data_IF_287864971188
#
_entry.id   IF_287864971188
#
_cell.length_a   1.000
_cell.length_b   1.000
_cell.length_c   1.000
_cell.angle_alpha   90.00
_cell.angle_beta   90.00
_cell.angle_gamma   90.00
#
_symmetry.space_group_name_H-M   'P 1'
#
loop_
_entity.id
_entity.type
_entity.pdbx_description
1 polymer ?
#
# COMPACT_ATOMS: atom_id res chain seq x y z
N UNK A 1 -51.56 -16.96 30.87
CA UNK A 1 -51.78 -15.28 30.71
C UNK A 1 -49.96 -15.27 31.52
N UNK A 2 -49.03 -14.44 30.95
CA UNK A 2 -49.17 -13.86 29.55
C UNK A 2 -48.10 -12.98 30.33
N UNK A 3 -46.75 -13.44 30.02
CA UNK A 3 -45.76 -12.03 29.39
C UNK A 3 -45.32 -12.19 28.03
N UNK A 4 -45.95 -11.67 27.07
CA UNK A 4 -45.64 -11.13 25.46
C UNK A 4 -45.51 -9.35 25.98
N UNK A 5 -44.35 -8.95 25.07
CA UNK A 5 -43.84 -7.53 24.99
C UNK A 5 -43.36 -7.04 26.19
N UNK A 6 -42.10 -7.21 26.40
CA UNK A 6 -41.37 -5.79 26.30
C UNK A 6 -39.87 -5.66 25.87
N UNK A 7 -39.42 -6.57 24.88
CA UNK A 7 -37.87 -7.10 24.90
C UNK A 7 -37.63 -6.58 23.35
N UNK A 8 -37.72 -6.12 22.33
CA UNK A 8 -37.63 -5.97 21.40
C UNK A 8 -38.16 -4.44 20.00
N UNK A 9 -37.24 -3.56 21.05
CA UNK A 9 -36.94 -1.86 20.28
C UNK A 9 -35.43 -1.90 20.19
N UNK A 10 -34.61 -2.07 20.92
CA UNK A 10 -33.34 -1.66 20.92
C UNK A 10 -32.50 -1.67 19.74
N UNK A 11 -32.42 -2.93 18.83
CA UNK A 11 -31.70 -3.21 17.79
C UNK A 11 -31.71 -2.44 16.66
N UNK A 12 -33.13 -1.54 16.41
CA UNK A 12 -33.34 -0.63 14.81
C UNK A 12 -32.50 0.05 15.02
N UNK A 13 -31.96 1.31 15.82
CA UNK A 13 -31.56 2.45 16.44
C UNK A 13 -29.89 1.95 15.81
N UNK A 14 -29.42 1.00 16.01
CA UNK A 14 -27.71 0.97 15.50
C UNK A 14 -27.80 0.97 14.50
N UNK A 15 -28.69 0.20 13.55
CA UNK A 15 -28.21 0.08 12.26
C UNK A 15 -28.33 1.45 11.02
N UNK A 16 -29.25 2.33 11.33
CA UNK A 16 -29.31 4.17 10.92
C UNK A 16 -28.08 4.94 10.97
N UNK A 17 -27.10 4.54 12.16
CA UNK A 17 -25.89 4.80 12.58
C UNK A 17 -24.74 4.32 11.30
N UNK A 18 -25.02 3.06 11.01
CA UNK A 18 -23.87 3.04 10.11
C UNK A 18 -23.86 3.17 8.44
N UNK A 19 -25.44 3.76 8.49
CA UNK A 19 -25.52 4.04 7.00
C UNK A 19 -25.14 5.44 6.52
N UNK A 20 -25.20 6.30 7.67
CA UNK A 20 -23.84 7.49 7.46
C UNK A 20 -23.20 8.01 7.07
N UNK A 21 -22.08 7.13 7.14
CA UNK A 21 -20.58 7.24 7.15
C UNK A 21 -20.19 6.65 5.53
N UNK A 22 -21.02 6.92 4.66
CA UNK A 22 -21.07 6.11 3.31
C UNK A 22 -21.53 7.59 2.20
N UNK A 23 -21.62 8.55 2.49
CA UNK A 23 -22.38 9.45 2.14
C UNK A 23 -21.50 10.84 2.09
N UNK A 24 -20.26 11.03 1.92
CA UNK A 24 -19.12 11.67 2.27
C UNK A 24 -17.84 11.91 1.10
N UNK A 25 -18.76 12.69 -0.40
CA UNK A 25 -17.85 13.32 -0.71
C UNK A 25 -16.52 12.94 -1.69
N UNK A 26 -16.81 12.14 -3.08
CA UNK A 26 -16.04 12.07 -3.74
C UNK A 26 -15.15 13.07 -4.41
N UNK A 27 -15.15 14.45 -3.91
CA UNK A 27 -14.89 15.05 -5.12
C UNK A 27 -13.17 15.90 -3.76
N UNK A 28 -13.01 15.27 -2.86
CA UNK A 28 -11.86 15.92 -2.50
C UNK A 28 -10.79 15.00 -1.85
N UNK A 29 -10.61 13.76 -2.55
CA UNK A 29 -9.05 13.10 -2.42
C UNK A 29 -8.38 13.03 -2.89
N UNK A 30 -8.22 14.04 -3.90
CA UNK A 30 -7.21 14.76 -5.12
C UNK A 30 -6.71 15.96 -4.23
N UNK A 31 -7.79 16.67 -3.26
CA UNK A 31 -7.46 17.84 -2.79
C UNK A 31 -6.67 17.65 -1.66
N UNK A 32 -6.43 16.65 -0.90
CA UNK A 32 -5.54 16.54 0.45
C UNK A 32 -4.46 15.96 0.27
N UNK A 33 -3.63 15.67 -0.43
CA UNK A 33 -2.44 15.10 -0.46
C UNK A 33 -1.57 16.66 -0.27
N UNK A 34 -0.73 16.21 0.85
CA UNK A 34 -0.18 17.45 1.36
C UNK A 34 1.17 17.55 0.73
N UNK A 35 1.98 18.89 0.20
CA UNK A 35 3.13 18.23 -0.31
C UNK A 35 3.93 17.63 0.40
N UNK A 36 3.79 17.24 1.73
CA UNK A 36 4.81 16.10 2.64
C UNK A 36 4.87 14.71 2.24
N UNK A 37 3.54 14.45 2.00
CA UNK A 37 2.56 13.49 1.70
C UNK A 37 3.42 12.83 0.36
N UNK A 38 3.19 13.77 -0.85
CA UNK A 38 3.98 13.73 -1.53
C UNK A 38 5.75 12.95 -2.12
N UNK A 39 6.27 13.97 -1.16
CA UNK A 39 7.49 13.69 -0.98
C UNK A 39 7.67 12.59 -0.65
N UNK A 40 6.92 12.39 0.66
CA UNK A 40 7.46 10.80 1.45
C UNK A 40 7.33 9.73 1.13
N UNK A 41 5.85 9.79 -0.23
CA UNK A 41 5.65 8.62 -0.81
C UNK A 41 6.80 8.52 -2.17
N UNK A 42 6.86 9.68 -2.82
CA UNK A 42 7.99 9.43 -3.28
C UNK A 42 9.35 8.99 -2.76
N UNK A 43 10.36 9.07 -1.65
CA UNK A 43 11.44 8.83 -1.47
C UNK A 43 10.99 7.16 -1.15
N UNK A 44 9.63 6.99 -0.52
CA UNK A 44 9.47 5.36 0.04
C UNK A 44 9.91 4.77 -1.83
N UNK A 45 9.16 5.30 -2.69
CA UNK A 45 8.79 4.34 -3.92
C UNK A 45 10.60 4.25 -4.55
N UNK A 46 11.15 5.49 -4.42
CA UNK A 46 12.66 5.69 -4.97
C UNK A 46 13.32 4.50 -4.15
N UNK A 47 13.20 4.11 -2.51
CA UNK A 47 13.63 3.18 -2.01
C UNK A 47 13.89 1.87 -2.31
N UNK A 48 12.33 2.07 -2.60
CA UNK A 48 11.68 0.44 -3.13
C UNK A 48 12.29 0.06 -4.50
N UNK A 49 12.25 1.30 -5.47
CA UNK A 49 12.88 0.40 -6.80
C UNK A 49 14.37 0.64 -6.77
N UNK A 50 15.23 1.07 -6.58
CA UNK A 50 16.62 1.19 -6.12
C UNK A 50 16.83 0.09 -5.24
N UNK A 51 16.40 -0.35 -4.43
CA UNK A 51 16.31 -1.57 -3.75
C UNK A 51 16.16 -2.85 -4.37
N UNK A 52 14.98 -2.59 -4.96
CA UNK A 52 14.93 -3.56 -5.87
C UNK A 52 15.92 -4.13 -6.95
N UNK A 53 16.67 -3.28 -7.86
CA UNK A 53 17.29 -3.37 -8.65
C UNK A 53 18.57 -3.31 -7.88
N UNK A 54 19.17 -3.14 -7.18
CA UNK A 54 20.18 -3.26 -6.22
C UNK A 54 20.46 -4.70 -6.18
N UNK A 55 19.30 -5.79 -5.39
CA UNK A 55 19.36 -7.17 -5.14
C UNK A 55 19.04 -7.56 -7.16
N UNK A 56 18.46 -7.12 -7.49
CA UNK A 56 19.03 -7.79 -9.27
C UNK A 56 19.83 -7.20 -10.11
N UNK A 57 20.80 -6.61 -9.49
CA UNK A 57 22.26 -6.43 -9.90
C UNK A 57 23.18 -6.94 -9.11
N UNK A 58 22.81 -7.34 -8.11
CA UNK A 58 24.01 -8.49 -7.17
C UNK A 58 23.80 -9.66 -7.45
N UNK A 59 22.23 -10.10 -7.94
CA UNK A 59 22.14 -11.26 -8.76
C UNK A 59 22.42 -11.86 -10.15
N UNK A 60 22.98 -10.74 -10.56
CA UNK A 60 23.27 -10.38 -12.36
C UNK A 60 22.25 -11.19 -13.02
N UNK A 61 20.62 -10.68 -12.82
CA UNK A 61 19.67 -10.62 -13.28
C UNK A 61 19.08 -8.96 -13.63
N UNK A 62 19.91 -8.22 -13.74
CA UNK A 62 19.58 -6.76 -14.25
C UNK A 62 20.38 -6.51 -15.86
N UNK A 63 19.89 -5.95 -16.46
CA UNK A 63 20.49 -4.91 -17.44
C UNK A 63 21.08 -3.68 -17.74
N UNK A 64 21.80 -3.34 -18.58
CA UNK A 64 21.71 -1.67 -18.70
C UNK A 64 20.66 -0.97 -18.89
N UNK A 65 19.61 -1.62 -19.64
CA UNK A 65 18.60 -1.25 -20.36
C UNK A 65 17.57 -1.08 -18.77
N UNK A 66 17.04 -1.64 -17.80
CA UNK A 66 16.71 -2.05 -16.71
C UNK A 66 17.07 -1.10 -15.83
N UNK A 67 18.56 -0.88 -15.41
CA UNK A 67 19.16 0.63 -14.92
C UNK A 67 19.05 2.14 -15.35
N UNK A 68 18.08 1.72 -16.75
CA UNK A 68 18.37 3.19 -17.65
C UNK A 68 16.58 3.68 -17.67
N UNK A 69 15.60 2.58 -17.51
CA UNK A 69 14.13 2.22 -17.34
C UNK A 69 13.95 3.00 -15.76
N UNK A 70 14.51 2.40 -14.76
CA UNK A 70 14.36 2.88 -13.23
C UNK A 70 15.04 4.40 -13.27
N UNK A 71 16.20 4.82 -13.78
CA UNK A 71 16.46 6.17 -13.83
C UNK A 71 15.64 6.87 -14.18
N UNK A 72 15.11 6.90 -15.49
CA UNK A 72 14.20 7.30 -16.28
C UNK A 72 12.81 7.81 -15.65
N UNK A 73 12.44 6.93 -14.88
CA UNK A 73 10.79 6.54 -14.04
C UNK A 73 11.17 7.56 -13.14
N UNK A 74 12.20 7.53 -12.11
CA UNK A 74 12.81 7.82 -11.02
C UNK A 74 12.90 9.64 -11.50
N UNK A 75 13.63 9.94 -12.52
CA UNK A 75 13.41 11.08 -13.06
C UNK A 75 12.15 12.41 -12.99
N UNK A 76 11.36 11.40 -14.12
CA UNK A 76 10.12 11.78 -14.60
C UNK A 76 9.03 11.70 -13.22
N UNK A 77 9.07 11.03 -12.11
CA UNK A 77 8.34 10.98 -11.14
C UNK A 77 9.09 12.17 -9.97
N UNK A 78 10.30 12.57 -10.09
CA UNK A 78 10.74 13.29 -8.79
C UNK A 78 10.10 14.47 -9.74
N UNK A 79 10.35 15.19 -11.19
CA UNK A 79 9.86 16.12 -11.87
C UNK A 79 8.57 16.68 -11.77
N UNK A 80 7.44 15.74 -11.71
CA UNK A 80 6.33 15.88 -11.80
C UNK A 80 5.79 16.03 -10.03
N UNK A 81 6.17 15.20 -9.02
CA UNK A 81 6.18 15.44 -7.80
C UNK A 81 6.90 17.13 -7.07
N UNK A 82 8.01 17.50 -7.80
CA UNK A 82 8.42 18.37 -7.47
C UNK A 82 7.46 19.75 -8.36
N UNK A 83 7.07 19.90 -9.11
CA UNK A 83 5.81 20.55 -9.65
C UNK A 83 4.99 20.23 -9.06
N UNK A 84 4.23 19.41 -8.82
CA UNK A 84 2.99 19.25 -7.69
C UNK A 84 3.32 19.99 -6.68
N UNK A 85 4.54 20.00 -5.70
CA UNK A 85 4.82 20.75 -4.46
C UNK A 85 4.92 22.34 -4.37
N UNK A 86 5.25 22.76 -5.46
CA UNK A 86 5.79 23.96 -6.10
C UNK A 86 4.49 24.45 -6.37
N UNK A 87 3.78 24.07 -7.45
CA UNK A 87 2.36 24.61 -7.94
C UNK A 87 1.42 23.80 -7.83
N UNK A 88 0.75 23.43 -6.57
CA UNK A 88 -0.41 22.68 -6.33
C UNK A 88 -2.35 22.92 -7.38
N UNK A 89 -1.74 22.05 -7.74
CA UNK A 89 -3.23 21.99 -8.79
C UNK A 89 -3.55 20.62 -8.95
N UNK A 90 -4.75 20.29 -9.22
CA UNK A 90 -5.49 18.76 -9.61
C UNK A 90 -4.82 18.36 -10.97
N UNK A 91 -4.41 19.09 -11.73
CA UNK A 91 -3.75 18.53 -12.96
C UNK A 91 -1.97 17.72 -12.56
N UNK A 92 -1.49 18.86 -11.68
CA UNK A 92 0.05 18.64 -11.25
C UNK A 92 -0.11 17.72 -9.74
N UNK A 93 -0.92 17.31 -9.38
CA UNK A 93 -1.16 16.19 -8.35
C UNK A 93 -1.46 14.86 -9.13
N UNK A 94 -2.42 15.22 -10.22
CA UNK A 94 -2.50 13.77 -11.22
C UNK A 94 -1.39 13.11 -11.70
N UNK A 95 -0.52 14.37 -12.58
CA UNK A 95 0.73 13.90 -13.17
C UNK A 95 1.41 13.79 -12.19
N UNK A 96 1.60 14.09 -10.81
CA UNK A 96 2.55 13.50 -9.67
C UNK A 96 2.20 11.94 -9.13
N UNK A 97 0.91 11.84 -8.86
CA UNK A 97 0.73 10.52 -9.41
C UNK A 97 0.83 9.23 -10.08
N UNK A 98 0.41 9.95 -11.65
CA UNK A 98 0.73 9.02 -12.36
C UNK A 98 2.54 8.30 -12.27
N UNK A 99 3.49 9.90 -12.41
CA UNK A 99 4.82 9.55 -11.60
C UNK A 99 5.19 8.72 -11.41
N UNK A 100 4.37 8.48 -9.42
CA UNK A 100 4.72 7.90 -8.92
C UNK A 100 4.09 6.48 -9.21
N UNK A 101 3.22 6.16 -9.90
CA UNK A 101 2.85 4.49 -9.86
C UNK A 101 3.66 4.06 -11.14
N UNK A 102 4.73 4.90 -12.19
CA UNK A 102 5.79 4.75 -12.95
C UNK A 102 7.22 4.32 -12.41
N UNK A 103 7.42 5.11 -10.83
CA UNK A 103 8.09 4.48 -10.25
C UNK A 103 7.70 3.36 -9.24
N UNK A 104 6.72 2.64 -9.31
CA UNK A 104 6.24 1.71 -8.27
C UNK A 104 6.52 0.67 -8.90
N UNK A 105 5.94 0.89 -10.17
CA UNK A 105 5.97 -0.39 -10.83
C UNK A 105 7.63 -0.85 -10.76
N UNK A 106 8.94 0.07 -10.61
CA UNK A 106 10.21 -0.38 -11.36
C UNK A 106 10.17 -1.24 -10.14
N UNK A 107 9.57 -1.25 -8.47
CA UNK A 107 10.05 -1.60 -7.47
C UNK A 107 9.92 -3.05 -7.32
N UNK A 108 9.28 -3.81 -8.48
CA UNK A 108 9.02 -5.38 -8.55
C UNK A 108 7.95 -6.12 -7.59
N UNK A 109 7.61 -7.65 -7.86
CA UNK A 109 6.36 -7.57 -7.24
C UNK A 109 6.40 -7.26 -5.81
N UNK A 110 5.66 -6.80 -4.97
CA UNK A 110 5.78 -6.22 -3.83
C UNK A 110 5.85 -7.39 -3.09
N UNK A 111 6.90 -7.66 -1.83
CA UNK A 111 6.82 -7.96 -0.60
C UNK A 111 5.63 -7.21 -0.15
N UNK A 112 3.93 -7.38 -0.50
CA UNK A 112 2.99 -6.96 0.10
C UNK A 112 3.02 -7.54 1.55
N UNK A 113 4.06 -6.72 2.26
CA UNK A 113 3.65 -7.19 3.77
C UNK A 113 2.43 -7.11 4.90
N UNK A 114 1.65 -8.12 3.71
CA UNK A 114 0.47 -9.03 4.50
C UNK A 114 0.86 -10.37 4.89
N UNK A 115 1.30 -10.64 5.63
CA UNK A 115 1.68 -11.91 6.15
C UNK A 115 0.48 -12.13 6.79
N UNK A 116 -0.96 -12.30 5.75
CA UNK A 116 -2.29 -13.42 6.01
C UNK A 116 -2.13 -15.08 6.03
N UNK A 117 -1.08 -15.06 6.68
CA UNK A 117 -1.37 -16.87 6.72
C UNK A 117 -0.79 -16.81 8.40
N UNK A 118 -2.09 -17.09 9.12
CA UNK A 118 -2.81 -17.54 9.43
C UNK A 118 -1.64 -18.57 10.66
N UNK A 119 -1.62 -17.99 11.83
CA UNK A 119 -1.27 -19.07 13.07
C UNK A 119 -2.72 -19.68 13.24
N UNK A 120 -2.60 -20.87 12.71
CA UNK A 120 -3.33 -22.13 12.66
C UNK A 120 -2.35 -23.41 13.37
N UNK A 121 -2.90 -23.17 14.77
CA UNK A 121 -1.74 -24.17 15.52
C UNK A 121 -0.97 -25.44 15.07
N UNK A 122 0.00 -25.87 15.22
CA UNK A 122 0.76 -27.01 14.54
C UNK A 122 1.52 -27.14 15.75
N UNK A 123 1.23 -28.19 16.44
CA UNK A 123 1.77 -28.82 17.40
C UNK A 123 3.11 -29.66 17.77
N UNK A 124 4.16 -29.17 18.61
CA UNK A 124 5.46 -30.27 18.48
C UNK A 124 5.45 -31.29 18.17
N UNK A 125 5.48 -32.05 16.89
CA UNK A 125 6.16 -33.43 16.19
C UNK A 125 6.89 -33.92 17.22
N UNK A 126 7.05 -34.50 18.49
CA UNK A 126 7.42 -35.48 19.07
C UNK A 126 8.79 -36.68 18.02
N UNK A 127 9.68 -36.05 18.52
CA UNK A 127 11.16 -36.93 17.61
C UNK A 127 11.16 -38.56 18.33
N UNK A 128 11.21 -38.99 17.43
CA UNK A 128 10.99 -40.66 18.00
C UNK A 128 12.82 -40.64 18.10
N UNK A 129 13.01 -41.59 19.21
CA UNK A 129 14.38 -41.69 19.60
C UNK A 129 14.91 -42.89 19.48
N UNK A 130 15.66 -42.75 18.34
CA UNK A 130 16.53 -44.04 17.67
C UNK A 130 17.44 -44.64 19.16
N UNK A 131 17.04 -46.00 19.25
CA UNK A 131 17.77 -46.68 19.86
C UNK A 131 19.18 -46.98 19.49
N UNK A 132 20.22 -46.57 20.71
CA UNK A 132 21.46 -46.63 20.27
C UNK A 132 21.83 -48.58 20.29
N UNK A 133 22.54 -49.13 19.31
CA UNK A 133 23.19 -50.64 19.15
C UNK A 133 24.42 -50.57 19.19
#
# INVERSE_FOLDING_TARGET
>A
MSHVSRRMIPSILALLALASCATGRERDLMERQSPSTLLTSYLIASGMAERHMASRLARHQASEQDISALVAANRNAWMSVRKAILLPSTKNLKDADLGLESLISEAGPGNSGVSTESSEGRAPRATPLVPAN
#
